data_IF_812365118470
#
_entry.id   IF_812365118470
#
_cell.length_a   1.000
_cell.length_b   1.000
_cell.length_c   1.000
_cell.angle_alpha   90.00
_cell.angle_beta   90.00
_cell.angle_gamma   90.00
#
_symmetry.space_group_name_H-M   'P 1'
#
loop_
_entity.id
_entity.type
_entity.pdbx_description
1 polymer ?
#
# COMPACT_ATOMS: atom_id res chain seq x y z
N UNK A 1 -17.68 -4.80 9.70
CA UNK A 1 -17.59 -5.47 11.06
C UNK A 1 -15.94 -5.94 11.43
N UNK A 2 -16.21 -5.93 13.21
CA UNK A 2 -14.45 -5.83 13.60
C UNK A 2 -14.54 -7.81 13.50
N UNK A 3 -13.12 -8.13 13.20
CA UNK A 3 -12.92 -9.80 13.07
C UNK A 3 -12.74 -10.54 14.41
N UNK A 4 -12.89 -9.93 15.80
CA UNK A 4 -13.40 -10.42 16.35
C UNK A 4 -14.44 -10.77 16.68
N UNK A 5 -15.85 -10.01 15.91
CA UNK A 5 -17.12 -10.20 16.58
C UNK A 5 -17.56 -11.57 15.53
N UNK A 6 -16.85 -11.81 14.13
CA UNK A 6 -16.96 -12.92 13.19
C UNK A 6 -16.54 -14.20 13.89
N UNK A 7 -15.07 -14.41 15.27
CA UNK A 7 -14.72 -15.47 14.98
C UNK A 7 -15.71 -16.02 16.02
N UNK A 8 -16.83 -15.21 17.06
CA UNK A 8 -17.77 -15.26 17.98
C UNK A 8 -18.98 -15.77 17.16
N UNK A 9 -19.21 -15.56 16.37
CA UNK A 9 -20.49 -15.97 15.76
C UNK A 9 -19.84 -17.69 14.95
N UNK A 10 -18.61 -17.38 14.53
CA UNK A 10 -18.76 -18.92 13.92
C UNK A 10 -18.51 -20.19 15.19
N UNK A 11 -17.86 -19.54 16.40
CA UNK A 11 -17.63 -20.23 17.75
C UNK A 11 -19.27 -20.82 17.95
N UNK A 12 -19.97 -19.96 18.26
CA UNK A 12 -21.51 -19.84 18.59
C UNK A 12 -22.23 -21.24 18.10
N UNK A 13 -22.14 -21.46 16.47
CA UNK A 13 -22.28 -22.14 15.48
C UNK A 13 -21.87 -23.66 15.81
N UNK A 14 -20.38 -23.67 16.20
CA UNK A 14 -19.82 -24.82 16.46
C UNK A 14 -20.18 -25.74 17.55
N UNK A 15 -20.78 -24.43 18.94
CA UNK A 15 -21.03 -24.76 19.81
C UNK A 15 -23.06 -25.15 19.84
N UNK A 16 -22.95 -25.32 18.78
CA UNK A 16 -24.57 -25.36 18.56
C UNK A 16 -25.52 -24.55 19.11
N UNK A 17 -25.19 -23.21 19.38
CA UNK A 17 -25.77 -22.06 20.16
C UNK A 17 -26.47 -21.57 19.24
N UNK A 18 -26.08 -21.61 18.05
CA UNK A 18 -26.56 -20.89 16.40
C UNK A 18 -26.61 -21.42 15.06
N UNK A 19 -27.36 -21.07 14.26
CA UNK A 19 -28.32 -22.19 13.22
C UNK A 19 -27.21 -21.12 12.21
N UNK A 20 -26.19 -21.98 10.98
CA UNK A 20 -25.59 -21.55 10.12
C UNK A 20 -25.95 -20.65 9.56
N UNK A 21 -27.89 -20.59 9.14
CA UNK A 21 -27.96 -19.48 8.03
C UNK A 21 -28.49 -18.46 8.75
N UNK A 22 -28.50 -18.32 10.17
CA UNK A 22 -28.46 -17.03 10.89
C UNK A 22 -27.38 -16.69 11.32
N UNK A 23 -26.14 -17.31 11.35
CA UNK A 23 -24.71 -16.79 11.61
C UNK A 23 -24.22 -15.99 10.27
N UNK A 24 -25.42 -16.58 8.80
CA UNK A 24 -24.18 -15.97 7.62
C UNK A 24 -25.22 -14.39 7.78
N UNK A 25 -26.64 -14.35 8.38
CA UNK A 25 -27.03 -13.09 8.17
C UNK A 25 -26.34 -11.92 8.71
N UNK A 26 -26.14 -12.49 10.25
CA UNK A 26 -25.50 -11.35 11.37
C UNK A 26 -24.31 -10.52 10.09
N UNK A 27 -22.92 -10.98 10.01
CA UNK A 27 -22.46 -10.77 9.41
C UNK A 27 -22.37 -10.38 8.02
N UNK A 28 -23.85 -10.50 7.37
CA UNK A 28 -23.86 -10.37 5.80
C UNK A 28 -22.99 -10.62 5.08
N UNK A 29 -23.04 -11.55 5.41
CA UNK A 29 -22.11 -12.42 4.36
C UNK A 29 -22.97 -13.97 3.78
N UNK A 30 -22.71 -13.95 2.23
CA UNK A 30 -23.42 -15.62 1.69
C UNK A 30 -23.05 -16.45 2.69
N UNK A 31 -24.12 -17.60 2.66
CA UNK A 31 -24.21 -18.77 2.99
C UNK A 31 -22.82 -19.59 2.58
N UNK A 32 -22.18 -19.64 1.58
CA UNK A 32 -21.22 -19.91 0.77
C UNK A 32 -20.02 -19.42 1.60
N UNK A 33 -19.97 -18.54 1.72
CA UNK A 33 -18.40 -17.45 2.35
C UNK A 33 -18.94 -18.45 3.82
N UNK A 34 -20.06 -18.50 4.92
CA UNK A 34 -20.08 -18.45 6.14
C UNK A 34 -19.58 -20.30 5.84
N UNK A 35 -20.05 -21.25 5.38
CA UNK A 35 -19.56 -22.98 4.89
C UNK A 35 -18.12 -22.35 5.09
N UNK A 36 -17.84 -22.00 4.43
CA UNK A 36 -16.16 -21.60 3.81
C UNK A 36 -15.19 -21.84 5.15
N UNK A 37 -15.59 -20.43 6.21
CA UNK A 37 -14.81 -19.84 7.40
C UNK A 37 -15.27 -21.20 8.24
N UNK A 38 -16.78 -21.66 8.50
CA UNK A 38 -16.65 -23.44 9.55
C UNK A 38 -15.71 -24.10 8.75
N UNK A 39 -15.38 -24.33 7.74
CA UNK A 39 -14.53 -25.36 7.27
C UNK A 39 -12.84 -25.09 7.40
N UNK A 40 -13.17 -23.58 7.54
CA UNK A 40 -10.93 -23.21 7.74
C UNK A 40 -11.13 -23.03 9.00
N UNK A 41 -11.82 -22.88 10.19
CA UNK A 41 -11.96 -22.72 11.14
C UNK A 41 -11.84 -24.05 12.07
N UNK A 42 -12.67 -25.22 11.63
CA UNK A 42 -12.40 -26.29 12.17
C UNK A 42 -11.07 -26.97 11.55
N UNK A 43 -10.19 -26.79 10.95
CA UNK A 43 -8.85 -27.10 10.18
C UNK A 43 -7.74 -26.33 11.00
N UNK A 44 -7.98 -25.23 11.12
CA UNK A 44 -6.85 -23.97 11.68
C UNK A 44 -7.12 -23.81 12.70
N UNK A 45 -8.46 -23.75 13.48
CA UNK A 45 -8.80 -23.30 14.74
C UNK A 45 -9.13 -21.44 14.69
N UNK A 46 -8.92 -21.14 15.33
CA UNK A 46 -9.20 -19.52 15.42
C UNK A 46 -7.76 -18.59 14.48
N UNK A 47 -7.01 -19.45 14.54
CA UNK A 47 -5.89 -18.75 14.21
C UNK A 47 -5.85 -18.63 11.99
N UNK A 48 -6.62 -20.27 11.82
CA UNK A 48 -7.14 -19.68 10.51
C UNK A 48 -8.15 -18.81 9.80
N UNK A 49 -8.59 -18.11 10.99
CA UNK A 49 -9.23 -16.95 10.51
C UNK A 49 -8.58 -15.53 10.14
N UNK A 50 -7.89 -15.43 10.48
CA UNK A 50 -6.67 -14.68 10.33
C UNK A 50 -6.63 -14.39 8.49
N UNK A 51 -6.69 -13.23 7.60
CA UNK A 51 -6.33 -13.58 6.05
C UNK A 51 -4.82 -13.98 6.29
N UNK A 52 -4.59 -15.03 5.33
CA UNK A 52 -3.51 -15.84 5.58
C UNK A 52 -2.39 -15.02 4.53
N UNK A 53 -2.87 -13.50 3.56
CA UNK A 53 -2.22 -12.47 2.85
C UNK A 53 -1.08 -11.88 3.61
N UNK A 54 -1.45 -11.25 5.03
CA UNK A 54 -1.12 -10.40 5.93
C UNK A 54 -0.05 -10.99 6.15
N UNK A 55 0.79 -9.53 6.19
CA UNK A 55 2.30 -10.14 6.60
C UNK A 55 3.01 -10.89 4.94
N UNK A 56 2.44 -11.22 4.15
CA UNK A 56 3.39 -11.69 2.74
C UNK A 56 3.50 -10.04 1.69
N UNK A 57 4.36 -10.67 1.06
CA UNK A 57 4.78 -9.63 -0.15
C UNK A 57 3.63 -10.31 -0.95
N UNK A 58 3.26 -8.81 -1.35
CA UNK A 58 2.08 -8.92 -2.49
C UNK A 58 2.65 -9.52 -3.71
N UNK A 59 2.28 -10.67 -4.92
CA UNK A 59 2.46 -10.52 -6.00
C UNK A 59 3.29 -9.55 -6.94
N UNK A 60 2.73 -8.81 -7.07
CA UNK A 60 3.45 -7.45 -7.98
C UNK A 60 4.20 -6.92 -6.90
N UNK A 61 5.22 -7.57 -5.85
CA UNK A 61 6.37 -6.89 -5.36
C UNK A 61 7.26 -6.98 -6.29
N UNK A 62 7.98 -5.89 -6.47
CA UNK A 62 9.30 -5.83 -7.06
C UNK A 62 10.65 -6.41 -6.31
N UNK A 63 11.41 -7.43 -7.03
CA UNK A 63 12.70 -7.65 -5.93
C UNK A 63 13.01 -6.56 -5.76
N UNK A 64 13.97 -6.74 -4.64
CA UNK A 64 13.89 -5.64 -3.52
C UNK A 64 15.83 -5.38 -3.66
N UNK A 65 16.90 -6.72 -4.55
CA UNK A 65 17.25 -5.88 -5.59
C UNK A 65 17.55 -5.51 -6.55
N UNK A 66 16.46 -5.09 -7.14
CA UNK A 66 15.84 -4.23 -8.31
C UNK A 66 15.74 -2.57 -7.70
N UNK A 67 14.99 -2.57 -6.88
CA UNK A 67 14.33 -1.97 -5.90
C UNK A 67 15.60 -0.86 -5.26
N UNK A 68 16.44 -1.50 -4.31
CA UNK A 68 17.98 -1.18 -4.52
C UNK A 68 18.65 -0.71 -5.32
N UNK A 69 19.27 -0.86 -5.99
CA UNK A 69 19.72 -0.90 -7.63
C UNK A 69 19.16 0.71 -7.96
N UNK A 70 17.87 0.98 -8.25
CA UNK A 70 17.13 2.15 -8.50
C UNK A 70 17.29 3.11 -8.15
N UNK A 71 17.54 2.71 -6.72
CA UNK A 71 17.77 3.52 -5.50
C UNK A 71 19.04 4.40 -5.41
N UNK A 72 20.10 3.50 -5.70
CA UNK A 72 21.25 3.44 -5.10
C UNK A 72 21.72 4.81 -6.86
N UNK A 73 21.28 4.26 -8.08
CA UNK A 73 21.79 5.04 -8.77
C UNK A 73 20.73 6.32 -8.87
N UNK A 74 19.80 6.29 -8.32
CA UNK A 74 18.95 7.54 -8.25
C UNK A 74 19.26 8.62 -6.82
N UNK A 75 20.22 8.21 -6.08
CA UNK A 75 20.75 8.71 -5.09
C UNK A 75 22.46 8.99 -5.13
N UNK A 76 23.13 8.47 -6.31
CA UNK A 76 24.18 9.22 -6.83
C UNK A 76 24.31 10.16 -7.85
N UNK A 77 23.37 9.67 -8.68
CA UNK A 77 23.34 10.15 -10.38
C UNK A 77 22.39 11.42 -10.14
N UNK A 78 20.90 11.38 -9.76
CA UNK A 78 19.75 11.96 -10.06
C UNK A 78 18.73 12.63 -8.51
N UNK A 79 19.83 12.97 -7.65
CA UNK A 79 18.95 13.10 -6.40
C UNK A 79 18.62 14.48 -6.37
N UNK A 80 18.70 14.98 -7.80
CA UNK A 80 17.33 17.07 -7.76
C UNK A 80 16.65 16.45 -8.75
N UNK A 81 16.67 15.36 -9.11
CA UNK A 81 15.66 15.07 -10.45
C UNK A 81 14.26 15.23 -9.74
N UNK A 82 13.62 15.00 -10.74
CA UNK A 82 11.79 14.97 -9.98
C UNK A 82 11.61 13.25 -10.75
N UNK A 83 10.51 13.14 -10.26
CA UNK A 83 10.29 11.30 -10.56
C UNK A 83 9.77 11.11 -11.88
N UNK A 84 9.63 11.75 -12.17
CA UNK A 84 9.11 12.16 -14.06
C UNK A 84 10.86 11.77 -14.82
N UNK A 85 11.62 12.76 -14.31
CA UNK A 85 13.03 12.79 -14.86
C UNK A 85 14.05 11.71 -14.64
N UNK A 86 13.56 11.02 -13.41
CA UNK A 86 14.55 10.36 -12.68
C UNK A 86 14.43 9.12 -13.70
N UNK A 87 12.80 8.60 -13.79
CA UNK A 87 12.55 7.40 -14.86
C UNK A 87 12.67 7.38 -15.97
N UNK A 88 13.22 8.94 -16.35
CA UNK A 88 13.90 8.66 -18.00
C UNK A 88 14.86 8.11 -18.03
N UNK A 89 16.12 8.82 -17.60
CA UNK A 89 17.06 8.49 -16.90
C UNK A 89 17.17 7.32 -16.76
N UNK A 90 16.64 6.41 -15.95
CA UNK A 90 16.66 5.48 -15.39
C UNK A 90 16.79 4.67 -16.82
N UNK A 91 15.92 4.54 -17.34
CA UNK A 91 14.89 3.59 -18.72
C UNK A 91 16.66 4.05 -19.63
N UNK A 92 16.49 5.78 -20.20
CA UNK A 92 17.56 5.61 -21.40
C UNK A 92 19.28 5.30 -20.97
N UNK A 93 19.62 5.53 -19.84
CA UNK A 93 20.73 5.50 -19.11
C UNK A 93 21.27 4.05 -18.98
N UNK A 94 20.44 3.67 -18.29
CA UNK A 94 20.93 2.27 -17.21
C UNK A 94 19.89 1.60 -17.47
N UNK A 95 18.67 1.61 -18.67
CA UNK A 95 17.86 0.18 -18.89
C UNK A 95 16.94 -0.35 -18.44
N UNK A 96 16.59 0.15 -16.79
CA UNK A 96 15.85 0.10 -16.25
C UNK A 96 14.23 0.62 -16.10
N UNK A 97 13.38 0.30 -17.05
CA UNK A 97 12.17 0.44 -17.39
C UNK A 97 11.39 0.07 -15.91
N UNK A 98 11.08 1.34 -14.76
CA UNK A 98 10.29 1.17 -14.33
C UNK A 98 8.91 1.94 -14.61
N UNK A 99 7.74 2.20 -14.07
CA UNK A 99 6.87 2.63 -14.29
C UNK A 99 7.06 4.01 -13.28
N UNK A 100 6.76 5.22 -13.53
CA UNK A 100 7.00 6.38 -12.89
C UNK A 100 6.62 6.39 -11.40
N UNK A 101 4.84 5.85 -11.45
CA UNK A 101 4.36 5.66 -9.99
C UNK A 101 5.16 4.72 -8.98
N UNK A 102 5.92 4.08 -9.56
CA UNK A 102 6.78 3.19 -8.65
C UNK A 102 8.23 3.68 -7.94
N UNK A 103 8.71 4.20 -9.09
CA UNK A 103 9.63 5.32 -8.91
C UNK A 103 9.42 6.52 -7.95
N UNK A 104 8.41 6.99 -8.18
CA UNK A 104 7.75 8.38 -6.80
C UNK A 104 7.41 7.62 -5.65
N UNK A 105 6.79 6.62 -5.49
CA UNK A 105 6.53 5.58 -4.29
C UNK A 105 7.98 5.28 -3.91
N UNK A 106 9.10 4.85 -4.35
CA UNK A 106 10.54 4.48 -3.74
C UNK A 106 11.54 5.89 -3.59
N UNK A 107 11.35 6.83 -4.20
CA UNK A 107 11.84 8.09 -4.24
C UNK A 107 11.36 8.64 -3.02
N UNK A 108 9.82 8.27 -2.05
CA UNK A 108 9.21 8.60 -1.32
C UNK A 108 9.76 8.59 -0.10
N UNK A 109 9.89 6.90 0.24
CA UNK A 109 10.10 5.95 1.04
C UNK A 109 11.52 6.13 1.31
N UNK A 110 12.05 6.49 0.48
CA UNK A 110 13.80 6.59 0.24
C UNK A 110 14.05 8.01 0.93
N UNK A 111 13.47 8.46 1.35
CA UNK A 111 13.14 10.31 1.73
C UNK A 111 14.38 11.65 0.56
N UNK A 112 14.25 11.05 -0.67
CA UNK A 112 15.10 11.49 -1.65
C UNK A 112 13.58 12.52 -1.75
N UNK A 113 12.18 11.95 -2.39
CA UNK A 113 11.37 13.00 -2.83
C UNK A 113 10.38 13.34 -1.93
N UNK A 114 10.20 14.66 -1.22
CA UNK A 114 8.69 15.16 -0.74
C UNK A 114 7.51 15.64 -1.52
N UNK A 115 6.38 14.75 -1.30
CA UNK A 115 5.47 14.89 -1.84
C UNK A 115 4.64 16.47 -1.46
N UNK A 116 4.29 16.69 -2.60
CA UNK A 116 4.01 18.63 -2.89
C UNK A 116 2.65 18.37 -1.20
N UNK A 117 1.82 17.88 -0.71
CA UNK A 117 1.43 18.06 0.38
C UNK A 117 2.22 17.96 1.32
N UNK A 118 3.25 17.62 1.55
CA UNK A 118 4.44 17.43 2.96
C UNK A 118 5.36 18.87 2.80
N UNK A 119 5.15 19.60 1.36
CA UNK A 119 6.57 20.41 1.74
C UNK A 119 5.99 22.07 2.20
N UNK A 120 6.93 22.56 3.09
CA UNK A 120 6.49 24.02 3.72
C UNK A 120 6.20 24.73 2.37
N UNK A 121 4.63 25.42 2.48
CA UNK A 121 4.32 26.73 2.51
C UNK A 121 5.45 27.55 1.67
N UNK A 122 5.56 28.07 0.50
CA UNK A 122 6.35 28.86 -0.09
C UNK A 122 5.82 30.30 0.28
N UNK A 123 6.61 30.90 0.66
CA UNK A 123 6.37 32.59 1.22
C UNK A 123 6.49 33.18 0.18
N UNK A 124 5.92 33.74 -0.39
CA UNK A 124 5.63 35.04 -1.28
C UNK A 124 6.37 36.21 -1.21
N UNK A 125 7.25 36.46 -0.99
CA UNK A 125 7.65 38.06 -1.00
C UNK A 125 6.80 38.77 -2.32
N UNK A 126 6.69 40.38 -1.42
CA UNK A 126 6.06 41.31 -2.41
C UNK A 126 7.49 41.52 -3.02
N UNK A 127 7.26 41.84 -4.54
CA UNK A 127 8.32 42.45 -5.44
C UNK A 127 8.02 43.82 -5.52
N UNK A 128 8.41 45.14 -4.96
CA UNK A 128 8.65 46.53 -5.22
C UNK A 128 8.26 46.61 -6.43
N UNK A 129 7.48 47.87 -6.87
CA UNK A 129 7.38 48.13 -8.18
C UNK A 129 8.27 48.99 -8.77
N UNK A 130 9.20 48.65 -10.00
CA UNK A 130 9.79 49.17 -10.23
C UNK A 130 10.09 50.82 -10.65
N UNK A 131 10.78 51.27 -10.65
CA UNK A 131 10.49 52.99 -10.99
C UNK A 131 10.60 52.85 -12.17
N UNK A 132 9.37 53.68 -12.64
CA UNK A 132 8.70 54.33 -13.92
C UNK A 132 9.85 55.63 -14.50
N UNK A 133 10.38 55.59 -15.17
CA UNK A 133 10.86 56.91 -16.38
C UNK A 133 9.78 57.54 -17.09
N UNK A 134 9.20 58.56 -16.40
CA UNK A 134 8.34 59.31 -16.76
C UNK A 134 9.32 60.41 -17.26
#
# INVERSE_FOLDING_TARGET
MKEINRLKILQDVIDRNLRPGQAAEMPGITPRHCSRLLKRYRQLGPLGMSNHSRGRAGNRLLPTSLIDQALRIIREHYRDFDPTLARENLEEVHGLVLGKETIRRLMIKAGIWIPRRQRAPKIHQPRYRRSCTG
#
